data_IF_463351521534
#
_entry.id   IF_463351521534
#
_cell.length_a   1.000
_cell.length_b   1.000
_cell.length_c   1.000
_cell.angle_alpha   90.00
_cell.angle_beta   90.00
_cell.angle_gamma   90.00
#
_symmetry.space_group_name_H-M   'P 1'
#
loop_
_entity.id
_entity.type
_entity.pdbx_description
1 polymer ?
#
# COMPACT_ATOMS: atom_id res chain seq x y z
N UNK A 1 14.69 0.47 -7.70
CA UNK A 1 14.69 -0.64 -9.25
C UNK A 1 13.95 0.57 -9.64
N UNK A 2 14.01 0.86 -11.02
CA UNK A 2 13.35 1.31 -12.26
C UNK A 2 11.94 0.39 -12.19
N UNK A 3 11.24 1.55 -12.34
CA UNK A 3 9.66 1.08 -12.90
C UNK A 3 9.79 -0.62 -13.50
N UNK A 4 10.66 -0.45 -14.69
CA UNK A 4 10.73 -1.65 -15.38
C UNK A 4 11.26 -2.84 -14.40
N UNK A 5 11.54 -3.07 -13.83
CA UNK A 5 11.70 -4.07 -12.39
C UNK A 5 10.84 -5.10 -12.29
N UNK A 6 9.96 -3.71 -11.35
CA UNK A 6 8.80 -3.65 -10.87
C UNK A 6 7.66 -4.41 -12.06
N UNK A 7 7.30 -3.74 -12.99
CA UNK A 7 6.36 -4.30 -14.14
C UNK A 7 7.02 -5.69 -15.06
N UNK A 8 8.26 -6.10 -14.59
CA UNK A 8 8.75 -7.11 -16.17
C UNK A 8 8.97 -8.49 -14.77
N UNK A 9 8.77 -8.06 -13.21
CA UNK A 9 9.36 -9.49 -12.10
C UNK A 9 8.37 -9.52 -11.38
N UNK A 10 7.79 -8.27 -10.52
CA UNK A 10 7.06 -8.03 -9.55
C UNK A 10 5.28 -8.22 -9.52
N UNK A 11 5.34 -7.28 -10.42
CA UNK A 11 3.91 -7.19 -11.20
C UNK A 11 2.95 -8.68 -11.55
N UNK A 12 3.98 -9.45 -12.71
CA UNK A 12 3.22 -10.16 -13.30
C UNK A 12 3.29 -11.78 -12.15
N UNK A 13 4.08 -11.78 -11.56
CA UNK A 13 3.92 -12.87 -10.09
C UNK A 13 3.01 -12.37 -9.18
N UNK A 14 2.83 -11.30 -8.62
CA UNK A 14 1.22 -10.16 -8.04
C UNK A 14 0.26 -10.66 -9.02
N UNK A 15 0.29 -10.60 -10.25
CA UNK A 15 -0.86 -10.78 -11.48
C UNK A 15 -1.72 -12.33 -11.19
N UNK A 16 -0.25 -13.12 -10.92
CA UNK A 16 -0.47 -14.84 -11.08
C UNK A 16 -1.21 -15.18 -10.06
N UNK A 17 -1.51 -14.56 -9.23
CA UNK A 17 -2.11 -14.24 -7.63
C UNK A 17 -3.97 -14.26 -7.54
N UNK A 18 -4.34 -14.82 -6.96
CA UNK A 18 -5.63 -14.63 -6.24
C UNK A 18 -5.16 -13.26 -5.65
N UNK A 19 -6.56 -12.06 -6.07
CA UNK A 19 -6.01 -10.82 -5.65
C UNK A 19 -6.38 -10.13 -4.30
N UNK A 20 -7.30 -11.28 -3.58
CA UNK A 20 -7.27 -10.84 -1.32
C UNK A 20 -5.57 -12.04 -1.28
N UNK A 21 -5.30 -12.78 -1.86
CA UNK A 21 -3.85 -13.21 -1.65
C UNK A 21 -2.60 -12.65 -1.87
N UNK A 22 -2.72 -12.06 -3.01
CA UNK A 22 -1.42 -10.98 -3.24
C UNK A 22 -1.42 -9.78 -2.60
N UNK A 23 -2.66 -8.90 -2.34
CA UNK A 23 -2.69 -8.28 -1.44
C UNK A 23 -2.13 -8.42 0.34
N UNK A 24 -2.95 -9.81 0.36
CA UNK A 24 -2.40 -9.85 2.24
C UNK A 24 -0.69 -10.32 2.40
N UNK A 25 -0.47 -11.08 1.20
CA UNK A 25 1.31 -11.23 0.74
C UNK A 25 1.76 -9.62 0.87
N UNK A 26 1.46 -9.06 -0.02
CA UNK A 26 2.24 -7.65 -0.08
C UNK A 26 1.99 -6.78 1.11
N UNK A 27 0.74 -6.70 2.31
CA UNK A 27 0.90 -6.09 3.40
C UNK A 27 1.55 -7.04 5.06
N UNK A 28 1.88 -8.54 4.41
CA UNK A 28 2.68 -8.74 5.34
C UNK A 28 3.90 -8.58 5.12
N UNK A 29 4.77 -8.67 3.50
CA UNK A 29 5.73 -8.46 3.41
C UNK A 29 6.70 -6.96 4.10
N UNK A 30 5.22 -5.81 3.69
CA UNK A 30 5.96 -4.70 4.36
C UNK A 30 5.98 -4.37 5.54
N UNK A 31 4.52 -5.22 6.42
CA UNK A 31 4.77 -5.01 7.86
C UNK A 31 6.16 -5.84 8.35
N UNK A 32 6.52 -6.87 7.74
CA UNK A 32 8.27 -7.38 8.46
C UNK A 32 8.71 -5.99 7.91
N UNK A 33 8.79 -5.47 6.75
CA UNK A 33 9.83 -4.20 6.55
C UNK A 33 9.42 -3.48 7.40
N UNK A 34 8.64 -3.55 8.01
CA UNK A 34 8.30 -1.95 8.92
C UNK A 34 8.91 -2.24 10.57
N UNK A 35 9.51 -3.10 10.46
CA UNK A 35 10.36 -3.92 11.76
C UNK A 35 11.84 -4.13 11.12
N UNK A 36 12.17 -3.38 10.44
CA UNK A 36 13.78 -3.46 9.74
C UNK A 36 14.16 -2.21 9.11
N UNK A 37 14.86 -1.74 9.92
CA UNK A 37 15.79 -0.06 9.49
C UNK A 37 16.51 -0.74 8.63
N UNK A 38 17.02 -1.41 7.95
CA UNK A 38 17.41 -2.11 6.78
C UNK A 38 16.69 -2.30 5.46
N UNK A 39 15.61 -2.62 5.92
CA UNK A 39 14.27 -2.85 4.64
C UNK A 39 13.78 -1.17 4.75
N UNK A 40 13.48 -0.79 5.74
CA UNK A 40 12.82 1.03 5.48
C UNK A 40 14.08 1.64 4.73
N UNK A 41 15.20 1.58 5.30
CA UNK A 41 16.21 2.36 4.79
C UNK A 41 16.09 2.29 3.15
N UNK A 42 16.12 0.61 2.67
CA UNK A 42 16.04 0.21 0.92
C UNK A 42 14.44 0.87 0.69
N UNK A 43 13.59 1.05 1.41
CA UNK A 43 12.44 1.54 0.56
C UNK A 43 12.42 3.10 0.99
N UNK A 44 12.72 3.60 1.14
CA UNK A 44 13.71 4.88 1.05
C UNK A 44 14.53 5.61 -0.21
N UNK A 45 15.12 4.79 -0.71
CA UNK A 45 15.50 4.49 -2.24
C UNK A 45 14.12 5.28 -3.03
N UNK A 46 12.59 5.06 -2.72
CA UNK A 46 11.82 5.09 -3.99
C UNK A 46 10.71 6.25 -3.64
N UNK A 47 11.68 7.40 -2.65
CA UNK A 47 10.47 8.20 -2.15
C UNK A 47 10.70 9.69 -3.50
N UNK A 48 9.28 9.90 -3.32
CA UNK A 48 9.20 11.14 -4.47
C UNK A 48 10.04 12.63 -3.90
N UNK A 49 10.62 13.22 -5.31
CA UNK A 49 10.60 14.53 -4.29
C UNK A 49 9.76 15.00 -3.94
N UNK A 50 10.09 15.94 -2.60
CA UNK A 50 9.33 17.13 -1.84
C UNK A 50 8.94 18.06 -2.45
N UNK A 51 7.65 17.69 -2.16
CA UNK A 51 6.68 18.56 -2.69
C UNK A 51 5.35 19.21 -1.69
N UNK A 52 5.71 19.90 -0.13
CA UNK A 52 5.13 20.01 0.73
C UNK A 52 4.42 21.01 0.56
N UNK A 53 2.72 20.60 1.27
CA UNK A 53 1.78 21.28 1.44
C UNK A 53 1.39 21.34 3.10
N UNK A 54 0.26 22.91 3.24
CA UNK A 54 0.21 22.29 4.42
C UNK A 54 -1.95 22.78 4.72
N UNK A 55 -2.50 22.20 5.00
CA UNK A 55 -3.67 21.57 4.47
C UNK A 55 -4.47 21.75 6.05
N UNK A 56 -5.43 22.14 6.65
CA UNK A 56 -6.30 22.09 7.52
C UNK A 56 -4.95 22.11 8.83
N UNK A 57 -4.59 23.53 9.04
CA UNK A 57 -3.28 23.26 9.80
C UNK A 57 -2.33 22.09 9.28
N UNK A 58 -2.54 21.02 9.00
CA UNK A 58 -0.89 19.42 8.81
C UNK A 58 -0.53 20.18 7.86
N UNK A 59 0.65 19.70 8.20
CA UNK A 59 2.01 19.35 7.27
C UNK A 59 2.18 18.15 6.70
N UNK A 60 2.06 18.01 5.38
CA UNK A 60 2.26 17.39 4.32
C UNK A 60 3.46 17.16 3.36
N UNK A 61 4.32 16.71 3.68
CA UNK A 61 5.94 16.29 2.62
C UNK A 61 5.86 16.46 0.86
N UNK A 62 4.83 15.64 0.67
CA UNK A 62 4.28 15.54 -0.63
C UNK A 62 2.17 15.10 -0.77
N UNK A 63 1.95 15.61 -1.99
CA UNK A 63 0.30 15.78 -1.90
C UNK A 63 0.07 14.35 -2.28
N UNK A 64 0.67 13.34 -2.20
CA UNK A 64 0.32 11.87 -2.25
C UNK A 64 0.21 11.17 -1.45
N UNK A 65 -1.53 11.03 -1.46
CA UNK A 65 -1.57 9.72 0.28
C UNK A 65 -2.10 8.53 -0.58
N UNK A 66 -1.62 7.64 0.17
CA UNK A 66 -2.22 6.31 0.11
C UNK A 66 -4.10 6.83 1.06
N UNK A 67 -5.27 5.79 0.01
CA UNK A 67 -6.37 5.97 0.18
C UNK A 67 -6.69 4.77 1.19
N UNK A 68 -7.64 4.87 2.39
CA UNK A 68 -8.25 3.84 3.00
C UNK A 68 -8.94 2.45 2.49
N UNK A 69 -8.74 1.81 3.10
CA UNK A 69 -8.98 -0.17 2.72
C UNK A 69 -7.93 -0.86 2.09
N UNK A 70 -6.86 0.05 1.77
CA UNK A 70 -5.19 -0.71 1.93
C UNK A 70 -4.67 -1.52 2.69
N UNK A 71 -4.66 -0.66 3.61
CA UNK A 71 -4.03 -1.22 5.52
C UNK A 71 -4.60 -1.05 6.15
N UNK A 72 -5.95 -1.97 6.23
CA UNK A 72 -7.33 -1.44 6.90
C UNK A 72 -7.33 -1.15 8.44
N UNK A 73 -5.57 -2.49 9.38
CA UNK A 73 -5.45 -2.30 10.54
C UNK A 73 -3.90 -1.79 10.59
N UNK A 74 -3.40 -1.18 9.94
CA UNK A 74 -2.71 -0.04 10.09
C UNK A 74 -1.23 -0.49 10.54
N UNK A 75 -1.14 -2.14 9.98
CA UNK A 75 0.28 -2.93 10.14
C UNK A 75 1.35 -2.60 9.69
N UNK A 76 1.51 -1.81 8.18
CA UNK A 76 2.73 -1.20 7.55
C UNK A 76 3.21 0.20 7.55
N UNK A 77 2.45 0.39 8.50
CA UNK A 77 2.53 2.33 8.41
C UNK A 77 3.99 2.59 8.39
N UNK A 78 4.98 2.12 9.31
CA UNK A 78 6.83 2.68 8.91
C UNK A 78 6.98 2.59 7.33
N UNK A 79 6.43 1.44 6.77
CA UNK A 79 6.98 0.94 5.29
C UNK A 79 6.37 1.57 4.61
N UNK A 80 4.91 2.54 4.51
CA UNK A 80 4.18 3.25 3.72
C UNK A 80 4.85 4.61 3.99
N UNK A 81 5.06 5.24 4.80
CA UNK A 81 6.02 6.29 4.85
C UNK A 81 7.44 6.02 4.51
N UNK A 82 8.13 5.19 4.50
CA UNK A 82 9.61 5.03 3.62
C UNK A 82 9.36 5.33 2.57
N UNK A 83 8.14 4.41 1.79
CA UNK A 83 7.81 4.28 0.39
C UNK A 83 7.20 6.15 0.06
N UNK A 84 7.60 6.74 1.20
CA UNK A 84 7.12 8.09 0.74
C UNK A 84 5.85 8.64 0.54
N UNK A 85 4.87 8.03 0.42
CA UNK A 85 3.79 8.58 0.62
C UNK A 85 3.02 9.58 1.90
N UNK A 86 3.14 11.08 1.72
CA UNK A 86 2.67 11.94 2.26
C UNK A 86 1.63 11.98 3.41
N UNK A 87 1.03 11.23 3.29
CA UNK A 87 0.13 10.31 4.17
C UNK A 87 -0.89 9.45 4.26
N UNK A 88 -1.20 8.51 5.49
CA UNK A 88 -1.99 7.20 5.13
C UNK A 88 -3.04 7.00 5.67
N UNK A 89 -4.23 6.62 4.72
CA UNK A 89 -5.12 7.13 5.54
C UNK A 89 -5.76 5.37 5.89
N UNK A 90 -5.73 4.65 7.57
CA UNK A 90 -6.11 3.13 7.45
C UNK A 90 -7.24 2.81 7.65
N UNK A 91 -8.07 1.35 7.42
CA UNK A 91 -9.17 1.01 8.16
C UNK A 91 -9.94 1.04 6.42
N UNK A 92 -11.23 1.23 6.30
CA UNK A 92 -11.82 1.38 7.32
C UNK A 92 -12.70 0.26 8.72
N UNK A 93 -12.45 0.59 9.56
CA UNK A 93 -12.26 0.22 11.00
C UNK A 93 -14.17 -0.14 11.22
N UNK A 94 -14.23 -0.93 11.97
CA UNK A 94 -15.70 -0.63 13.18
C UNK A 94 -15.58 -0.98 14.13
N UNK A 95 -16.37 -0.66 14.87
CA UNK A 95 -16.11 -0.98 16.77
C UNK A 95 -16.01 -2.02 16.90
N UNK A 96 -16.59 -3.27 16.54
CA UNK A 96 -16.57 -4.89 16.80
C UNK A 96 -15.37 -5.10 15.43
N UNK A 97 -15.13 -6.43 15.10
CA UNK A 97 -14.27 -6.57 14.35
C UNK A 97 -15.03 -7.66 13.53
N UNK A 98 -15.09 -7.99 12.20
CA UNK A 98 -15.93 -8.06 11.14
C UNK A 98 -15.55 -9.16 10.49
N UNK A 99 -15.82 -10.46 9.61
CA UNK A 99 -15.43 -10.88 8.20
C UNK A 99 -15.09 -10.53 7.03
N UNK A 100 -16.08 -9.79 7.06
CA UNK A 100 -17.01 -9.01 5.85
C UNK A 100 -17.71 -9.88 4.90
N UNK A 101 -17.74 -9.46 3.68
CA UNK A 101 -18.28 -10.54 2.41
C UNK A 101 -17.78 -11.87 2.37
N UNK A 102 -18.52 -12.79 2.05
CA UNK A 102 -18.10 -14.14 1.34
C UNK A 102 -16.62 -14.39 0.02
N UNK A 103 -16.01 -14.65 0.18
CA UNK A 103 -15.04 -14.72 -0.83
C UNK A 103 -15.49 -15.46 -2.29
N UNK A 104 -14.72 -15.52 -3.52
CA UNK A 104 -13.92 -14.25 -3.76
C UNK A 104 -15.05 -12.68 -3.66
N UNK A 105 -14.30 -11.61 -3.37
CA UNK A 105 -14.96 -10.77 -3.41
C UNK A 105 -14.43 -9.14 -3.99
N UNK A 106 -13.05 -9.76 -4.39
CA UNK A 106 -12.08 -8.54 -5.28
C UNK A 106 -11.59 -9.37 -6.22
N UNK A 107 -11.86 -8.28 -7.20
CA UNK A 107 -12.01 -9.05 -8.73
C UNK A 107 -10.73 -7.69 -9.42
N UNK A 108 -9.74 -7.85 -9.96
CA UNK A 108 -8.98 -7.19 -11.31
C UNK A 108 -9.83 -7.25 -12.46
N UNK A 109 -9.51 -5.96 -13.05
CA UNK A 109 -9.55 -5.72 -14.52
C UNK A 109 -8.45 -5.51 -15.23
N UNK A 110 -7.68 -6.17 -15.71
CA UNK A 110 -5.88 -5.76 -15.89
C UNK A 110 -5.93 -4.78 -17.13
N UNK A 111 -6.55 -4.87 -18.32
CA UNK A 111 -6.71 -3.87 -19.59
C UNK A 111 -7.55 -2.13 -19.47
N UNK A 112 -8.61 -2.78 -18.50
CA UNK A 112 -8.79 -1.21 -17.97
C UNK A 112 -8.34 -0.40 -16.60
N UNK A 113 -7.62 -1.39 -15.99
CA UNK A 113 -6.78 -0.75 -15.22
C UNK A 113 -7.55 -0.54 -14.15
N UNK A 114 -8.37 -1.58 -13.74
CA UNK A 114 -9.68 -1.27 -12.64
C UNK A 114 -9.55 -2.65 -11.72
N UNK A 115 -10.34 -1.87 -10.45
CA UNK A 115 -10.66 -2.92 -9.79
C UNK A 115 -12.22 -3.12 -9.13
N UNK A 116 -12.70 -3.94 -8.72
CA UNK A 116 -14.05 -4.25 -7.88
C UNK A 116 -13.91 -4.90 -6.81
N UNK A 117 -14.67 -4.36 -5.60
CA UNK A 117 -14.20 -5.26 -4.40
C UNK A 117 -15.56 -4.97 -3.61
#
# INVERSE_FOLDING_TARGET
MNARAYETFVRPLLFSLDPETAHRLTIKLLRAASHSDFALHRLRLFQPPSKPRTLFGLNFPNPIGLAAGLDKNGVALPAWAALGFGFVEIGTITAKAQPGNPKPRIFRLPEQQALIN
#
